data_IF_152032192167
#
_entry.id   IF_152032192167
#
_cell.length_a   1.000
_cell.length_b   1.000
_cell.length_c   1.000
_cell.angle_alpha   90.00
_cell.angle_beta   90.00
_cell.angle_gamma   90.00
#
_symmetry.space_group_name_H-M   'P 1'
#
loop_
_entity.id
_entity.type
_entity.pdbx_description
1 polymer ?
#
# COMPACT_ATOMS: atom_id res chain seq x y z
N UNK A 1 -4.70 -39.67 46.15
CA UNK A 1 -4.93 -38.63 46.06
C UNK A 1 -4.32 -37.51 45.12
N UNK A 2 -4.04 -37.82 43.73
CA UNK A 2 -3.76 -36.65 42.76
C UNK A 2 -3.65 -37.74 41.16
N UNK A 3 -4.74 -37.68 40.54
CA UNK A 3 -4.85 -37.78 39.10
C UNK A 3 -5.89 -36.51 38.36
N UNK A 4 -5.37 -35.84 37.25
CA UNK A 4 -6.40 -35.78 36.21
C UNK A 4 -6.76 -33.80 35.98
N UNK A 5 -5.47 -32.91 35.64
CA UNK A 5 -5.65 -31.51 34.75
C UNK A 5 -4.79 -32.03 33.64
N UNK A 6 -5.25 -33.08 32.89
CA UNK A 6 -4.49 -32.87 31.42
C UNK A 6 -5.52 -33.39 30.32
N UNK A 7 -6.25 -32.95 30.17
CA UNK A 7 -7.36 -33.11 28.82
C UNK A 7 -7.62 -32.12 27.63
N UNK A 8 -7.53 -31.32 27.70
CA UNK A 8 -8.01 -30.04 26.93
C UNK A 8 -6.87 -29.77 25.54
N UNK A 9 -5.64 -30.24 26.01
CA UNK A 9 -4.22 -29.33 25.03
C UNK A 9 -4.20 -30.92 24.09
N UNK A 10 -4.85 -32.09 24.52
CA UNK A 10 -4.26 -33.27 23.34
C UNK A 10 -5.04 -33.22 22.34
N UNK A 11 -6.56 -32.74 21.80
CA UNK A 11 -7.17 -33.00 20.59
C UNK A 11 -6.49 -31.97 19.78
N UNK A 12 -5.97 -31.23 19.53
CA UNK A 12 -5.32 -30.26 18.47
C UNK A 12 -4.28 -30.73 18.41
N UNK A 13 -3.19 -31.25 19.23
CA UNK A 13 -1.93 -31.53 18.75
C UNK A 13 -1.60 -32.84 17.87
N UNK A 14 -3.07 -34.21 17.67
CA UNK A 14 -2.84 -35.33 16.90
C UNK A 14 -3.27 -34.66 15.64
N UNK A 15 -3.75 -33.99 15.05
CA UNK A 15 -4.22 -33.63 13.55
C UNK A 15 -2.81 -32.56 12.62
N UNK A 16 -2.06 -31.67 13.71
CA UNK A 16 -1.16 -30.84 13.14
C UNK A 16 0.25 -31.80 12.51
N UNK A 17 0.45 -32.69 13.24
CA UNK A 17 1.68 -34.08 12.29
C UNK A 17 1.66 -34.31 10.86
N UNK A 18 0.80 -34.26 10.46
CA UNK A 18 0.32 -34.35 8.98
C UNK A 18 1.24 -34.09 7.90
N UNK A 19 1.58 -32.28 7.75
CA UNK A 19 1.49 -31.84 6.52
C UNK A 19 2.61 -30.53 6.49
N UNK A 20 3.74 -31.20 7.04
CA UNK A 20 4.88 -30.45 6.40
C UNK A 20 5.67 -30.87 5.32
N UNK A 21 4.90 -30.34 3.99
CA UNK A 21 5.77 -29.80 2.75
C UNK A 21 5.20 -28.92 2.00
N UNK A 22 5.83 -28.15 1.33
CA UNK A 22 5.43 -26.93 0.33
C UNK A 22 4.44 -25.95 0.41
N UNK A 23 4.66 -24.62 0.39
CA UNK A 23 3.81 -23.80 0.57
C UNK A 23 2.97 -23.72 -0.97
N UNK A 24 1.70 -23.71 -0.76
CA UNK A 24 0.91 -22.76 -2.22
C UNK A 24 -0.03 -22.12 -1.55
N UNK A 25 0.43 -20.39 -2.15
CA UNK A 25 -0.38 -19.50 -1.91
C UNK A 25 -1.55 -19.51 -2.67
N UNK A 26 -2.78 -19.71 -2.58
CA UNK A 26 -3.57 -19.68 -3.13
C UNK A 26 -4.59 -18.83 -2.73
N UNK A 27 -4.82 -17.68 -2.91
CA UNK A 27 -6.13 -16.78 -2.30
C UNK A 27 -7.35 -16.90 -3.28
N UNK A 28 -8.26 -16.74 -3.16
CA UNK A 28 -9.70 -16.61 -3.54
C UNK A 28 -10.07 -15.81 -2.96
N UNK A 29 -10.35 -14.78 -3.87
CA UNK A 29 -11.15 -13.52 -3.64
C UNK A 29 -12.51 -13.39 -4.45
N UNK A 30 -12.92 -14.18 -4.26
CA UNK A 30 -13.96 -15.02 -4.85
C UNK A 30 -15.29 -14.24 -4.94
N UNK A 31 -15.46 -12.86 -5.42
CA UNK A 31 -16.27 -11.51 -6.05
C UNK A 31 -15.88 -10.87 -6.67
N UNK A 32 -14.60 -11.19 -6.97
CA UNK A 32 -14.67 -10.10 -8.88
C UNK A 32 -14.04 -10.87 -10.09
N UNK A 33 -14.62 -12.37 -9.81
CA UNK A 33 -14.46 -12.73 -11.19
C UNK A 33 -15.59 -12.90 -12.27
N UNK A 34 -14.99 -11.55 -12.67
CA UNK A 34 -15.66 -11.52 -14.26
C UNK A 34 -15.38 -10.34 -14.67
N UNK A 35 -14.23 -9.99 -15.64
CA UNK A 35 -13.78 -9.36 -16.41
C UNK A 35 -12.39 -9.54 -16.40
N UNK A 36 -11.93 -10.09 -17.56
CA UNK A 36 -10.39 -9.94 -18.50
C UNK A 36 -9.60 -11.29 -17.85
N UNK A 37 -9.74 -12.53 -18.47
CA UNK A 37 -8.99 -13.59 -18.64
C UNK A 37 -7.95 -13.30 -19.96
N UNK A 38 -6.65 -13.09 -19.85
CA UNK A 38 -6.05 -13.32 -20.31
C UNK A 38 -4.61 -13.99 -19.55
N UNK A 39 -4.21 -15.14 -19.98
CA UNK A 39 -3.33 -16.14 -19.76
C UNK A 39 -1.92 -14.99 -20.16
N UNK A 40 -0.77 -14.72 -19.06
CA UNK A 40 0.50 -14.79 -19.27
C UNK A 40 1.60 -15.21 -18.20
N UNK A 41 2.18 -16.19 -17.92
CA UNK A 41 3.20 -16.87 -17.35
C UNK A 41 4.03 -15.94 -17.36
N UNK A 42 4.93 -15.86 -16.34
CA UNK A 42 6.41 -16.24 -15.68
C UNK A 42 7.11 -14.87 -16.92
N UNK A 43 7.03 -13.76 -16.43
CA UNK A 43 7.84 -12.56 -16.50
C UNK A 43 9.20 -12.40 -16.88
N UNK A 44 9.58 -12.80 -17.88
CA UNK A 44 11.28 -12.76 -18.14
C UNK A 44 11.12 -11.12 -18.82
N UNK A 45 11.00 -10.21 -18.52
CA UNK A 45 11.26 -8.74 -19.05
C UNK A 45 12.46 -8.79 -20.19
N UNK A 46 11.94 -9.16 -21.32
CA UNK A 46 13.40 -8.74 -22.46
C UNK A 46 12.88 -7.63 -23.25
N UNK A 47 13.84 -6.62 -22.26
CA UNK A 47 14.07 -5.13 -22.79
C UNK A 47 14.48 -5.21 -24.41
N UNK A 48 13.81 -5.13 -25.53
CA UNK A 48 14.14 -4.99 -26.77
C UNK A 48 13.96 -3.61 -26.85
N UNK A 49 15.50 -2.95 -26.65
CA UNK A 49 15.66 -1.87 -27.25
C UNK A 49 16.34 -2.29 -28.76
N UNK A 50 15.97 -1.45 -29.85
CA UNK A 50 16.56 -1.82 -31.04
C UNK A 50 17.34 -0.54 -31.73
N UNK A 51 19.03 -1.08 -31.16
CA UNK A 51 19.82 -0.17 -31.52
C UNK A 51 20.83 -0.81 -32.90
N UNK A 52 20.35 -0.14 -33.89
CA UNK A 52 21.45 -0.19 -35.37
C UNK A 52 22.42 -0.47 -34.72
N UNK A 53 23.08 -1.75 -34.91
CA UNK A 53 24.45 -1.97 -34.16
C UNK A 53 24.54 -3.13 -33.52
N UNK A 54 24.98 -4.39 -34.42
CA UNK A 54 25.18 -5.91 -33.75
C UNK A 54 25.75 -6.29 -32.70
N UNK A 55 25.43 -5.60 -31.39
CA UNK A 55 25.79 -6.04 -30.18
C UNK A 55 24.72 -6.87 -29.94
N UNK A 56 24.38 -7.97 -28.56
CA UNK A 56 23.69 -8.31 -28.02
C UNK A 56 22.89 -7.44 -27.12
N UNK A 57 21.91 -6.52 -26.72
CA UNK A 57 21.45 -5.78 -25.65
C UNK A 57 22.07 -6.54 -24.53
N UNK A 58 22.29 -5.65 -23.76
CA UNK A 58 23.45 -5.86 -22.24
C UNK A 58 21.81 -6.22 -21.33
N UNK A 59 22.00 -7.23 -21.04
CA UNK A 59 20.80 -7.44 -19.99
C UNK A 59 20.48 -6.34 -18.45
N UNK A 60 20.03 -5.31 -18.86
CA UNK A 60 20.01 -4.57 -17.88
C UNK A 60 19.48 -5.00 -16.67
N UNK A 61 20.68 -4.89 -15.36
CA UNK A 61 19.99 -6.07 -13.65
C UNK A 61 19.27 -4.68 -13.28
N UNK A 62 18.16 -5.56 -12.68
CA UNK A 62 17.34 -5.00 -12.24
C UNK A 62 17.20 -5.57 -10.26
N UNK A 63 17.90 -4.25 -10.07
CA UNK A 63 18.49 -4.91 -8.82
C UNK A 63 17.82 -4.67 -7.17
N UNK A 64 17.13 -5.44 -6.70
CA UNK A 64 16.15 -6.13 -5.48
C UNK A 64 16.30 -5.28 -4.01
N UNK A 65 15.43 -4.92 -3.56
CA UNK A 65 15.16 -4.50 -2.45
C UNK A 65 14.20 -5.19 -1.55
N UNK A 66 15.57 -5.81 -0.46
CA UNK A 66 15.45 -7.25 0.41
C UNK A 66 14.04 -6.64 1.34
N UNK A 67 14.62 -5.41 2.11
CA UNK A 67 13.59 -5.03 2.89
C UNK A 67 12.44 -4.83 1.93
N UNK A 68 12.12 -3.82 1.38
CA UNK A 68 10.88 -3.87 0.52
C UNK A 68 9.91 -5.15 0.36
N UNK A 69 10.93 -6.31 -0.65
CA UNK A 69 10.36 -7.63 -0.68
C UNK A 69 9.71 -8.11 1.04
N UNK A 70 10.46 -8.20 2.40
CA UNK A 70 9.90 -8.24 3.43
C UNK A 70 9.14 -7.48 4.29
N UNK A 71 8.43 -6.12 3.34
CA UNK A 71 7.26 -5.93 3.77
C UNK A 71 5.93 -6.42 3.79
N UNK A 72 6.17 -6.86 2.04
CA UNK A 72 5.20 -8.17 1.62
C UNK A 72 4.91 -9.42 3.07
N UNK A 73 6.34 -9.88 3.11
CA UNK A 73 5.76 -11.06 4.22
C UNK A 73 5.26 -10.75 5.53
N UNK A 74 6.06 -9.65 5.91
CA UNK A 74 5.43 -8.64 7.49
C UNK A 74 4.18 -8.60 7.77
N UNK A 75 3.21 -8.52 6.31
CA UNK A 75 1.92 -7.97 6.72
C UNK A 75 0.99 -9.52 6.51
N UNK A 76 1.34 -10.58 5.87
CA UNK A 76 0.46 -12.12 5.74
C UNK A 76 -0.05 -12.38 7.59
N UNK A 77 0.79 -12.05 8.56
CA UNK A 77 0.18 -12.77 9.34
C UNK A 77 -0.86 -11.86 10.24
N UNK A 78 -0.47 -10.19 10.15
CA UNK A 78 -1.38 -9.35 10.75
C UNK A 78 -2.68 -9.17 9.85
N UNK A 79 -2.44 -9.26 8.53
CA UNK A 79 -3.53 -9.42 7.72
C UNK A 79 -4.96 -10.75 8.60
N UNK A 80 -3.97 -11.62 8.43
CA UNK A 80 -4.79 -12.82 9.30
C UNK A 80 -5.58 -12.04 11.03
N UNK A 81 -4.86 -12.11 12.07
CA UNK A 81 -4.94 -11.06 13.17
C UNK A 81 -6.29 -10.37 12.95
N UNK A 82 -6.26 -9.67 11.64
CA UNK A 82 -7.15 -8.33 11.96
C UNK A 82 -7.74 -8.73 10.69
N UNK A 83 -8.14 -9.59 9.89
CA UNK A 83 -9.32 -10.43 9.91
C UNK A 83 -10.46 -11.18 10.63
N UNK A 84 -9.42 -11.99 11.31
CA UNK A 84 -10.46 -12.99 12.40
C UNK A 84 -10.79 -11.88 13.09
N UNK A 85 -10.08 -11.01 13.89
CA UNK A 85 -10.59 -9.38 14.71
C UNK A 85 -11.80 -8.72 14.18
N UNK A 86 -12.42 -8.70 12.56
CA UNK A 86 -13.26 -8.25 12.33
C UNK A 86 -14.37 -9.33 11.93
N UNK A 87 -13.64 -10.60 11.82
CA UNK A 87 -14.79 -11.26 11.57
C UNK A 87 -15.99 -12.04 13.51
N UNK A 88 -15.36 -11.85 14.21
CA UNK A 88 -15.59 -11.86 15.68
C UNK A 88 -16.31 -10.90 15.89
N UNK A 89 -16.20 -9.67 15.58
CA UNK A 89 -16.94 -8.22 15.61
C UNK A 89 -18.09 -8.35 15.03
N UNK A 90 -17.90 -9.05 14.20
CA UNK A 90 -19.16 -9.15 13.34
C UNK A 90 -20.82 -9.64 13.73
N UNK A 91 -19.99 -10.76 14.42
CA UNK A 91 -21.12 -11.31 15.12
C UNK A 91 -21.76 -10.85 16.49
N UNK A 92 -22.90 -10.90 16.95
CA UNK A 92 -23.65 -9.92 17.45
C UNK A 92 -23.41 -10.64 19.41
N UNK A 93 -22.57 -11.32 19.62
CA UNK A 93 -22.21 -11.79 20.79
C UNK A 93 -20.37 -11.92 20.75
N UNK A 94 -20.04 -10.98 19.89
CA UNK A 94 -18.79 -11.07 20.05
C UNK A 94 -17.92 -12.20 19.97
N UNK A 95 -18.26 -13.31 19.55
CA UNK A 95 -18.24 -14.77 19.40
C UNK A 95 -17.81 -15.49 18.20
N UNK A 96 -17.64 -15.94 17.43
CA UNK A 96 -17.54 -16.84 16.54
C UNK A 96 -17.38 -18.41 16.94
N UNK A 97 -17.94 -19.81 16.62
CA UNK A 97 -17.77 -21.27 16.83
C UNK A 97 -16.69 -21.56 15.75
N UNK A 98 -15.83 -22.53 16.07
CA UNK A 98 -14.50 -23.09 15.16
C UNK A 98 -15.65 -23.66 13.88
N UNK A 99 -16.37 -24.22 14.17
CA UNK A 99 -17.22 -25.19 13.50
C UNK A 99 -17.70 -24.05 11.97
N UNK A 100 -18.08 -22.86 12.48
CA UNK A 100 -18.74 -21.68 11.09
C UNK A 100 -17.61 -20.88 10.93
N UNK A 101 -16.43 -21.11 11.21
CA UNK A 101 -15.26 -20.31 10.66
C UNK A 101 -14.82 -20.71 9.27
N UNK A 102 -14.91 -21.76 8.99
CA UNK A 102 -15.28 -22.39 7.81
C UNK A 102 -15.99 -21.41 6.68
N UNK A 103 -17.19 -21.08 7.12
CA UNK A 103 -17.98 -20.55 6.03
C UNK A 103 -17.62 -18.78 5.83
N UNK A 104 -16.80 -18.25 7.12
CA UNK A 104 -16.78 -16.95 6.89
C UNK A 104 -15.35 -16.74 6.20
N UNK A 105 -14.29 -18.03 6.18
CA UNK A 105 -13.03 -17.58 5.72
C UNK A 105 -13.06 -18.59 4.12
N UNK A 106 -13.27 -19.60 4.31
CA UNK A 106 -13.15 -20.74 3.31
C UNK A 106 -12.47 -22.12 3.76
N UNK A 107 -12.21 -23.14 3.62
CA UNK A 107 -11.53 -24.16 3.59
C UNK A 107 -9.47 -23.80 3.78
N UNK A 108 -9.33 -23.31 2.90
CA UNK A 108 -7.89 -22.98 3.10
C UNK A 108 -7.33 -22.32 4.19
N UNK A 109 -8.40 -20.98 4.02
CA UNK A 109 -7.96 -20.11 5.26
C UNK A 109 -8.43 -20.02 6.71
N UNK A 110 -9.43 -21.07 6.64
CA UNK A 110 -9.60 -21.73 8.30
C UNK A 110 -8.35 -22.17 8.99
N UNK A 111 -7.49 -22.75 8.22
CA UNK A 111 -6.13 -23.49 9.34
C UNK A 111 -5.23 -22.22 9.48
N UNK A 112 -5.22 -20.83 9.04
CA UNK A 112 -4.96 -20.07 8.61
C UNK A 112 -4.61 -19.47 10.03
N UNK A 113 -6.76 -18.92 10.18
CA UNK A 113 -7.08 -18.56 11.38
C UNK A 113 -7.01 -19.73 12.11
N UNK A 114 -7.46 -20.72 12.72
CA UNK A 114 -6.66 -21.74 13.34
C UNK A 114 -5.28 -21.83 14.05
N UNK A 115 -4.04 -21.43 13.05
CA UNK A 115 -2.68 -21.75 13.43
C UNK A 115 -2.75 -19.95 14.29
N UNK A 116 -3.36 -19.44 14.08
CA UNK A 116 -3.65 -17.69 14.87
C UNK A 116 -4.06 -17.90 16.14
N UNK A 117 -4.85 -18.56 16.11
CA UNK A 117 -5.56 -18.79 17.43
C UNK A 117 -5.05 -19.32 18.24
N UNK A 118 -4.58 -20.49 18.31
CA UNK A 118 -3.38 -21.13 19.01
C UNK A 118 -2.25 -20.57 19.55
N UNK A 119 -1.71 -19.65 18.33
CA UNK A 119 -0.17 -18.94 18.57
C UNK A 119 -0.32 -17.81 19.20
N UNK A 120 -1.64 -17.27 19.27
CA UNK A 120 -1.84 -15.42 19.62
C UNK A 120 -2.95 -15.84 21.34
N UNK A 121 -2.97 -16.52 22.61
CA UNK A 121 -4.15 -16.76 23.55
C UNK A 121 -3.81 -15.32 24.03
N UNK A 122 -3.16 -14.11 23.65
CA UNK A 122 -3.30 -12.88 24.32
C UNK A 122 -4.29 -12.17 23.95
N UNK A 123 -4.62 -12.60 22.13
CA UNK A 123 -5.58 -11.89 21.36
C UNK A 123 -6.81 -12.67 21.73
N UNK A 124 -6.45 -14.11 21.49
CA UNK A 124 -8.02 -14.65 21.43
C UNK A 124 -8.33 -15.90 22.19
N UNK A 125 -9.52 -15.66 22.69
CA UNK A 125 -9.38 -16.62 23.97
C UNK A 125 -10.56 -17.73 23.51
N UNK A 126 -10.12 -19.04 23.85
CA UNK A 126 -10.88 -20.01 23.41
C UNK A 126 -11.99 -20.48 24.29
N UNK A 127 -13.15 -21.06 24.15
CA UNK A 127 -14.21 -21.01 25.45
C UNK A 127 -14.91 -22.52 25.09
N UNK A 128 -15.59 -23.35 25.70
CA UNK A 128 -15.85 -24.58 25.56
C UNK A 128 -15.44 -25.60 25.31
N UNK A 129 -15.62 -26.81 25.69
CA UNK A 129 -15.05 -28.32 25.57
C UNK A 129 -16.17 -29.23 26.42
N UNK A 130 -16.02 -30.37 26.16
CA UNK A 130 -16.87 -31.60 26.57
C UNK A 130 -18.55 -31.93 26.47
N UNK A 131 -19.25 -30.45 26.11
CA UNK A 131 -20.73 -30.44 26.39
C UNK A 131 -21.11 -29.09 25.20
N UNK A 132 -20.43 -28.08 25.38
CA UNK A 132 -21.00 -26.58 24.56
C UNK A 132 -19.73 -26.77 22.96
N UNK A 133 -20.36 -26.04 22.47
CA UNK A 133 -19.61 -25.65 20.89
C UNK A 133 -18.11 -25.21 21.49
N UNK A 134 -17.05 -25.33 20.61
CA UNK A 134 -15.67 -24.38 21.34
C UNK A 134 -16.00 -23.31 20.26
N UNK A 135 -16.09 -21.89 20.78
CA UNK A 135 -16.18 -20.94 20.47
C UNK A 135 -14.89 -20.07 20.62
N UNK A 136 -14.62 -19.04 19.46
CA UNK A 136 -13.71 -17.87 20.04
C UNK A 136 -13.83 -16.57 20.36
N UNK A 137 -13.20 -15.96 20.66
CA UNK A 137 -13.75 -14.49 21.47
C UNK A 137 -12.11 -13.66 21.49
N UNK A 138 -12.40 -12.41 20.80
CA UNK A 138 -11.39 -11.35 21.35
C UNK A 138 -10.90 -11.31 23.25
N UNK A 139 -9.77 -11.23 23.40
CA UNK A 139 -9.21 -11.00 24.86
C UNK A 139 -9.97 -9.91 25.76
N UNK A 140 -10.38 -9.38 27.09
CA UNK A 140 -10.84 -8.18 27.37
C UNK A 140 -9.71 -7.41 26.73
N UNK A 141 -7.80 -7.71 27.00
CA UNK A 141 -7.40 -6.73 26.52
C UNK A 141 -7.22 -6.78 25.14
N UNK A 142 -7.16 -7.06 24.37
CA UNK A 142 -7.49 -7.38 23.02
C UNK A 142 -9.47 -6.51 22.33
N UNK A 143 -10.41 -6.57 22.97
CA UNK A 143 -11.93 -5.80 23.10
C UNK A 143 -11.04 -4.26 23.07
N UNK A 144 -10.23 -3.88 24.22
CA UNK A 144 -9.94 -2.51 24.75
C UNK A 144 -9.36 -2.07 23.50
N UNK A 145 -8.83 -2.27 23.21
CA UNK A 145 -7.54 -2.05 21.61
C UNK A 145 -8.68 -2.00 20.51
N UNK A 146 -9.45 -3.18 20.38
CA UNK A 146 -10.53 -2.73 19.46
C UNK A 146 -11.32 -1.98 19.66
N UNK A 147 -11.73 -1.20 20.31
CA UNK A 147 -12.65 -0.34 20.63
C UNK A 147 -12.13 1.07 20.54
N UNK A 148 -11.24 1.02 20.48
CA UNK A 148 -10.05 2.40 19.57
C UNK A 148 -9.83 2.55 18.35
N UNK A 149 -10.99 1.20 17.09
CA UNK A 149 -10.84 1.59 16.03
C UNK A 149 -11.68 3.05 15.50
N UNK A 150 -13.16 2.34 15.79
CA UNK A 150 -14.14 3.94 15.84
C UNK A 150 -13.49 5.07 15.75
N UNK A 151 -12.69 5.58 16.65
CA UNK A 151 -11.90 6.72 16.53
C UNK A 151 -10.33 7.44 15.84
N UNK A 152 -10.27 5.70 15.88
CA UNK A 152 -9.12 5.98 14.05
C UNK A 152 -9.80 5.97 13.05
N UNK A 153 -11.44 5.66 12.84
CA UNK A 153 -12.02 6.01 11.61
C UNK A 153 -12.38 7.17 11.60
N UNK A 154 -12.76 8.11 12.84
CA UNK A 154 -13.32 9.52 12.81
C UNK A 154 -11.88 10.43 12.44
N UNK A 155 -10.62 10.02 12.59
CA UNK A 155 -9.43 10.62 12.60
C UNK A 155 -9.12 10.17 10.82
N UNK A 156 -9.21 9.59 10.51
CA UNK A 156 -9.08 8.80 9.29
C UNK A 156 -10.42 9.51 8.26
N UNK A 157 -11.04 10.03 8.52
CA UNK A 157 -12.68 10.89 7.16
C UNK A 157 -11.67 11.72 6.57
N UNK A 158 -11.44 12.85 7.39
CA UNK A 158 -10.76 14.08 6.84
C UNK A 158 -9.66 13.72 5.84
N UNK A 159 -8.82 12.99 6.48
CA UNK A 159 -7.53 12.23 5.63
C UNK A 159 -8.03 11.53 4.16
N UNK A 160 -8.94 10.78 4.42
CA UNK A 160 -9.47 9.97 3.13
C UNK A 160 -10.86 10.99 2.54
N UNK A 161 -11.18 12.17 2.56
CA UNK A 161 -11.77 13.14 1.66
C UNK A 161 -10.60 14.24 1.10
N UNK A 162 -9.70 14.74 1.41
CA UNK A 162 -8.57 14.91 1.13
C UNK A 162 -7.84 14.34 0.43
N UNK A 163 -7.72 13.04 0.40
CA UNK A 163 -7.33 11.93 -0.57
C UNK A 163 -7.69 11.87 -2.01
N UNK A 164 -9.42 11.53 -1.30
CA UNK A 164 -10.58 11.63 -2.56
C UNK A 164 -10.31 13.20 -3.82
N UNK A 165 -10.32 13.86 -3.23
CA UNK A 165 -10.26 15.73 -3.64
C UNK A 165 -9.03 15.37 -4.73
N UNK A 166 -7.65 14.92 -3.83
CA UNK A 166 -6.57 15.01 -4.79
C UNK A 166 -6.46 13.82 -6.14
N UNK A 167 -7.02 12.90 -5.57
CA UNK A 167 -7.13 11.70 -6.88
C UNK A 167 -7.71 12.15 -7.95
N UNK A 168 -9.24 12.91 -7.76
CA UNK A 168 -10.14 13.39 -8.81
C UNK A 168 -9.51 14.83 -9.30
N UNK A 169 -9.13 15.39 -8.79
CA UNK A 169 -7.83 16.72 -9.03
C UNK A 169 -6.57 16.18 -10.38
N UNK A 170 -6.00 14.99 -9.84
CA UNK A 170 -5.14 14.12 -10.73
C UNK A 170 -5.80 13.78 -11.94
N UNK A 171 -6.98 13.80 -11.91
CA UNK A 171 -7.67 12.84 -13.54
C UNK A 171 -7.41 14.40 -14.29
N UNK A 172 -7.85 14.20 -15.64
CA UNK A 172 -7.79 15.10 -17.01
C UNK A 172 -9.12 15.69 -16.54
N UNK A 173 -9.99 14.57 -16.29
CA UNK A 173 -11.79 15.38 -16.08
C UNK A 173 -12.07 15.41 -15.04
N UNK A 174 -11.15 15.50 -14.05
CA UNK A 174 -11.74 15.41 -12.74
C UNK A 174 -12.99 14.51 -12.39
N UNK A 175 -12.72 13.26 -12.86
CA UNK A 175 -13.66 12.50 -12.32
C UNK A 175 -12.89 11.32 -12.58
N UNK A 176 -13.54 10.19 -12.36
CA UNK A 176 -13.09 8.70 -11.75
C UNK A 176 -14.44 7.60 -12.11
N UNK A 177 -14.38 6.86 -12.53
CA UNK A 177 -15.45 5.52 -12.31
C UNK A 177 -14.90 4.85 -11.48
N UNK A 178 -16.48 4.60 -10.15
CA UNK A 178 -16.59 4.51 -9.42
C UNK A 178 -15.85 3.04 -9.38
N UNK A 179 -16.11 1.63 -10.25
CA UNK A 179 -15.89 0.15 -10.51
C UNK A 179 -13.83 0.80 -10.33
N UNK A 180 -13.42 1.59 -11.09
CA UNK A 180 -12.01 1.76 -10.52
C UNK A 180 -11.38 2.52 -9.15
N UNK A 181 -12.49 3.25 -7.99
CA UNK A 181 -12.39 3.59 -7.01
C UNK A 181 -12.12 2.27 -6.14
N UNK A 182 -13.48 1.31 -6.84
CA UNK A 182 -13.20 0.12 -5.88
C UNK A 182 -12.22 -0.76 -5.42
N UNK A 183 -11.72 -0.54 -7.02
CA UNK A 183 -10.43 -1.57 -7.39
C UNK A 183 -9.31 -1.52 -6.61
N UNK A 184 -9.65 0.03 -6.04
CA UNK A 184 -8.15 0.76 -5.55
C UNK A 184 -8.79 1.07 -3.16
N UNK A 185 -9.55 0.55 -3.59
CA UNK A 185 -10.59 0.79 -2.20
C UNK A 185 -9.59 0.50 -0.94
N UNK A 186 -9.04 -0.37 -0.33
CA UNK A 186 -8.48 -0.90 0.30
C UNK A 186 -7.03 -0.03 0.28
N UNK A 187 -6.69 0.39 -1.10
CA UNK A 187 -5.21 0.97 -0.95
C UNK A 187 -5.26 2.02 0.01
N UNK A 188 -6.36 2.96 -0.67
CA UNK A 188 -6.73 4.15 -0.11
C UNK A 188 -7.58 3.98 1.34
N UNK A 189 -7.54 3.12 1.89
CA UNK A 189 -8.53 3.33 3.24
C UNK A 189 -9.80 3.42 3.41
N UNK A 190 -10.53 3.48 2.30
CA UNK A 190 -12.05 3.60 2.18
C UNK A 190 -12.40 2.70 3.02
N UNK A 191 -13.74 3.28 3.92
CA UNK A 191 -14.74 2.19 4.31
C UNK A 191 -15.31 1.57 2.88
N UNK A 192 -15.70 0.45 2.74
CA UNK A 192 -16.25 -0.93 2.26
C UNK A 192 -17.66 -0.48 2.36
N UNK A 193 -18.32 0.90 2.89
CA UNK A 193 -19.52 1.48 2.15
C UNK A 193 -19.71 2.99 1.70
N UNK A 194 -18.24 3.10 1.75
CA UNK A 194 -17.74 4.26 1.35
C UNK A 194 -19.02 5.42 0.60
N UNK A 195 -19.33 4.97 -0.56
CA UNK A 195 -20.55 5.18 -1.44
C UNK A 195 -21.58 5.70 -0.58
N UNK A 196 -22.00 5.10 0.40
CA UNK A 196 -23.58 5.25 1.20
C UNK A 196 -23.10 6.30 2.31
N UNK A 197 -21.49 5.84 3.05
CA UNK A 197 -21.29 6.47 3.86
C UNK A 197 -20.39 7.89 4.14
N UNK A 198 -19.53 7.73 2.98
CA UNK A 198 -18.48 8.86 2.88
C UNK A 198 -18.89 10.14 2.21
N UNK A 199 -19.38 9.79 0.58
CA UNK A 199 -19.34 10.58 -0.66
C UNK A 199 -20.47 11.24 -0.27
N UNK A 200 -21.83 11.00 0.25
CA UNK A 200 -22.83 11.92 0.37
C UNK A 200 -22.82 12.60 2.02
N UNK A 201 -22.03 12.45 2.22
CA UNK A 201 -21.49 13.47 3.36
C UNK A 201 -20.94 14.60 3.00
N UNK A 202 -20.66 14.43 2.31
CA UNK A 202 -19.50 15.70 1.09
C UNK A 202 -20.08 16.07 -0.52
N UNK A 203 -21.49 16.55 -0.24
CA UNK A 203 -21.85 16.88 -1.37
C UNK A 203 -21.40 17.81 -2.30
N UNK A 204 -20.64 18.70 -1.75
CA UNK A 204 -19.97 20.31 -1.70
C UNK A 204 -18.69 19.55 -2.67
N UNK A 205 -18.43 18.42 -2.36
CA UNK A 205 -17.04 18.19 -3.03
C UNK A 205 -17.46 17.07 -3.91
N UNK A 206 -18.56 16.18 -3.57
CA UNK A 206 -18.47 15.15 -4.86
C UNK A 206 -19.88 14.90 -4.95
N UNK A 207 -19.83 14.37 -6.73
CA UNK A 207 -21.24 13.89 -6.89
C UNK A 207 -21.06 12.92 -7.64
N UNK A 208 -21.77 11.85 -7.93
CA UNK A 208 -21.96 10.65 -8.72
C UNK A 208 -23.01 10.67 -9.96
N UNK A 209 -22.76 10.96 -11.11
CA UNK A 209 -22.95 11.15 -12.30
C UNK A 209 -22.88 9.94 -13.40
N UNK A 210 -24.00 9.62 -14.00
CA UNK A 210 -23.84 8.17 -14.90
C UNK A 210 -23.03 9.17 -16.55
N UNK A 211 -22.63 8.18 -16.98
CA UNK A 211 -21.69 8.47 -18.37
C UNK A 211 -21.83 7.45 -19.29
N UNK A 212 -22.57 7.42 -19.90
CA UNK A 212 -22.89 6.10 -20.89
C UNK A 212 -23.00 4.80 -20.32
N UNK A 213 -23.67 4.76 -19.02
CA UNK A 213 -24.27 3.76 -18.17
C UNK A 213 -23.18 3.66 -17.12
N UNK A 214 -22.69 4.17 -16.79
CA UNK A 214 -21.62 3.73 -15.85
C UNK A 214 -21.33 5.19 -14.64
N UNK A 215 -21.54 4.88 -13.83
CA UNK A 215 -21.43 5.71 -12.43
C UNK A 215 -19.89 6.39 -12.42
N UNK A 216 -19.44 7.57 -12.63
CA UNK A 216 -18.27 8.26 -12.07
C UNK A 216 -18.62 9.07 -10.87
N UNK A 217 -17.56 9.08 -9.52
CA UNK A 217 -17.21 9.78 -8.74
C UNK A 217 -16.49 11.79 -9.71
N UNK A 218 -17.28 12.57 -9.42
CA UNK A 218 -17.18 13.89 -9.99
C UNK A 218 -16.47 14.44 -8.93
N UNK A 219 -15.91 15.33 -9.18
CA UNK A 219 -15.13 16.36 -8.27
C UNK A 219 -15.76 17.99 -8.65
N UNK A 220 -17.10 18.39 -7.70
CA UNK A 220 -17.87 19.60 -7.68
C UNK A 220 -16.60 20.74 -7.69
N UNK A 221 -15.96 21.11 -6.48
CA UNK A 221 -15.50 22.14 -6.21
C UNK A 221 -13.62 22.10 -6.18
N UNK A 222 -13.29 22.67 -7.06
CA UNK A 222 -11.58 22.39 -7.25
C UNK A 222 -11.48 23.26 -5.87
N UNK A 223 -9.97 23.26 -5.21
CA UNK A 223 -9.44 23.91 -4.34
C UNK A 223 -7.50 23.69 -4.53
N UNK A 224 -7.45 24.94 -5.25
CA UNK A 224 -6.03 24.74 -5.63
C UNK A 224 -5.14 25.27 -4.32
N UNK A 225 -5.40 25.13 -2.82
CA UNK A 225 -4.41 24.95 -1.94
C UNK A 225 -4.16 23.58 -1.55
N UNK A 226 -4.80 22.50 -2.30
CA UNK A 226 -4.92 20.77 -2.36
C UNK A 226 -3.93 20.39 -3.85
N UNK A 227 -3.42 22.07 -4.77
CA UNK A 227 -2.71 21.39 -5.33
C UNK A 227 -1.58 21.04 -5.38
N UNK A 228 -0.72 21.06 -4.27
CA UNK A 228 0.70 21.08 -4.12
C UNK A 228 0.78 19.45 -3.35
N UNK A 229 1.73 18.94 -3.64
CA UNK A 229 2.46 17.50 -4.12
C UNK A 229 2.96 17.02 -2.67
N UNK A 230 2.62 16.11 -2.92
CA UNK A 230 3.60 15.63 -1.17
C UNK A 230 4.91 15.67 -1.70
N UNK A 231 5.75 15.33 -2.54
CA UNK A 231 6.63 16.07 -2.44
C UNK A 231 7.33 17.27 -2.30
N UNK A 232 6.52 18.55 -2.69
CA UNK A 232 6.23 19.95 -2.70
C UNK A 232 6.08 19.97 -0.95
N UNK A 233 5.28 19.14 -0.04
CA UNK A 233 5.10 19.12 1.09
C UNK A 233 5.74 19.27 1.66
N UNK A 234 6.72 17.68 1.73
CA UNK A 234 7.83 17.71 2.24
C UNK A 234 9.58 18.87 2.43
N UNK A 235 9.66 19.29 0.76
CA UNK A 235 10.22 20.25 1.26
C UNK A 235 9.97 21.64 1.80
N UNK A 236 9.15 21.89 1.99
CA UNK A 236 9.22 23.29 2.75
C UNK A 236 9.27 22.55 3.79
N UNK A 237 9.10 21.55 4.56
CA UNK A 237 9.61 21.05 6.31
C UNK A 237 10.93 21.25 6.01
N UNK A 238 11.38 20.79 4.83
CA UNK A 238 13.00 19.92 5.44
C UNK A 238 13.60 21.91 4.94
N UNK A 239 13.21 22.64 3.62
CA UNK A 239 13.70 24.02 3.84
C UNK A 239 13.51 24.90 5.19
N UNK A 240 12.84 24.67 5.90
CA UNK A 240 12.75 25.23 7.42
C UNK A 240 14.09 25.30 8.36
N UNK A 241 14.63 24.27 7.94
CA UNK A 241 15.64 23.43 9.13
C UNK A 241 16.84 23.81 8.18
N UNK A 242 16.80 24.44 7.00
CA UNK A 242 18.47 24.78 6.59
C UNK A 242 18.97 25.79 5.63
N UNK A 243 19.21 27.16 6.79
CA UNK A 243 18.64 28.95 6.00
C UNK A 243 19.71 28.89 4.87
N UNK A 244 19.63 29.43 3.77
CA UNK A 244 19.99 29.87 2.81
C UNK A 244 21.46 29.79 1.78
N UNK A 245 22.25 28.83 1.45
CA UNK A 245 23.39 28.79 1.05
C UNK A 245 23.48 28.99 -0.32
N UNK A 246 23.59 30.73 -0.55
CA UNK A 246 23.30 31.01 -2.30
C UNK A 246 24.55 30.69 -2.70
N UNK A 247 24.54 30.18 -3.81
CA UNK A 247 26.04 30.02 -5.09
C UNK A 247 26.89 29.07 -5.11
N UNK A 248 26.74 28.09 -4.89
CA UNK A 248 27.92 26.99 -5.05
C UNK A 248 27.03 26.25 -6.15
N UNK A 249 27.81 26.06 -7.30
CA UNK A 249 27.48 24.71 -8.56
C UNK A 249 27.41 23.39 -7.22
N UNK A 250 26.54 23.34 -6.73
CA UNK A 250 26.45 21.89 -6.28
C UNK A 250 26.20 20.66 -6.79
N UNK A 251 27.34 20.15 -7.30
CA UNK A 251 27.43 18.91 -8.20
C UNK A 251 26.21 17.55 -7.42
N UNK A 252 26.14 16.77 -8.36
CA UNK A 252 25.01 15.91 -7.41
C UNK A 252 26.13 14.87 -6.96
N UNK A 253 25.58 14.61 -5.40
CA UNK A 253 26.18 13.55 -4.78
C UNK A 253 25.88 11.84 -5.21
N UNK A 254 26.91 11.65 -4.97
CA UNK A 254 27.28 9.84 -5.07
C UNK A 254 25.84 9.23 -5.10
N UNK A 255 25.14 9.81 -4.49
CA UNK A 255 23.68 8.87 -3.70
C UNK A 255 22.73 9.23 -4.59
N UNK A 256 22.83 10.54 -5.44
CA UNK A 256 21.99 10.58 -6.43
C UNK A 256 21.05 11.97 -6.08
N UNK A 257 21.25 12.55 -5.36
CA UNK A 257 20.29 13.20 -4.40
C UNK A 257 21.34 14.83 -4.65
N UNK A 258 20.39 16.14 -5.22
CA UNK A 258 20.66 16.95 -6.02
C UNK A 258 19.65 18.16 -5.05
N UNK A 259 20.45 19.25 -4.53
CA UNK A 259 18.87 20.59 -3.84
C UNK A 259 18.63 21.35 -4.93
N UNK A 260 17.51 20.29 -5.48
CA UNK A 260 16.44 21.65 -5.96
C UNK A 260 15.30 21.53 -5.74
N UNK A 261 13.94 22.78 -5.89
CA UNK A 261 12.57 22.67 -5.82
C UNK A 261 12.07 22.25 -6.76
N UNK A 262 12.76 21.56 -7.39
CA UNK A 262 11.99 20.39 -9.02
C UNK A 262 12.96 18.73 -8.48
N UNK A 263 13.67 18.37 -7.70
CA UNK A 263 14.37 17.11 -7.62
C UNK A 263 13.51 16.41 -6.66
N UNK A 264 13.46 14.73 -7.37
CA UNK A 264 13.26 13.80 -6.01
C UNK A 264 14.10 13.52 -5.58
N UNK A 265 13.90 12.82 -4.52
CA UNK A 265 14.67 12.32 -3.50
C UNK A 265 15.33 10.52 -4.25
N UNK A 266 16.23 10.47 -4.28
CA UNK A 266 16.60 9.10 -4.94
C UNK A 266 17.61 8.27 -3.76
N UNK A 267 16.90 7.19 -4.20
CA UNK A 267 17.53 5.54 -3.16
C UNK A 267 18.03 4.53 -3.70
N UNK A 268 18.97 4.35 -4.25
CA UNK A 268 19.52 3.63 -4.72
C UNK A 268 19.62 2.29 -3.94
N UNK A 269 19.20 0.89 -4.42
CA UNK A 269 19.39 -0.26 -3.55
C UNK A 269 20.97 -0.59 -3.31
N UNK A 270 21.09 -2.04 -2.12
CA UNK A 270 22.39 -2.25 -2.08
C UNK A 270 22.85 -3.17 -2.80
N UNK A 271 24.13 -2.49 -3.07
CA UNK A 271 24.73 -2.29 -4.89
C UNK A 271 25.15 -1.97 -5.74
N UNK A 272 24.26 -1.19 -5.88
CA UNK A 272 24.12 0.06 -6.87
C UNK A 272 24.82 0.84 -7.00
N UNK A 273 25.83 0.96 -8.28
CA UNK A 273 27.33 1.65 -8.00
C UNK A 273 26.55 2.36 -9.28
N UNK A 274 26.40 3.51 -9.39
CA UNK A 274 25.92 4.60 -10.42
C UNK A 274 27.55 4.74 -11.16
N UNK A 275 27.37 5.16 -12.33
CA UNK A 275 28.91 5.48 -13.05
C UNK A 275 28.21 7.29 -13.25
N UNK A 276 29.25 7.61 -13.75
CA UNK A 276 29.30 9.07 -13.84
C UNK A 276 28.70 10.08 -14.76
N UNK A 277 27.93 8.81 -16.11
CA UNK A 277 27.29 9.37 -16.92
C UNK A 277 25.69 9.17 -16.62
N UNK A 278 26.00 7.73 -15.88
CA UNK A 278 23.95 8.23 -15.27
C UNK A 278 24.12 9.40 -14.27
N UNK A 279 24.85 9.81 -13.11
CA UNK A 279 24.67 10.95 -11.94
C UNK A 279 24.76 11.66 -13.17
N UNK A 280 25.67 11.81 -14.06
CA UNK A 280 25.26 13.21 -15.15
C UNK A 280 24.01 13.47 -15.56
N UNK A 281 23.42 12.26 -16.30
CA UNK A 281 21.92 12.19 -16.77
C UNK A 281 20.60 12.58 -15.98
N UNK A 282 20.98 11.97 -15.24
CA UNK A 282 19.97 12.41 -13.08
C UNK A 282 20.15 13.73 -13.24
N UNK A 283 21.13 14.42 -13.09
CA UNK A 283 21.60 15.70 -12.36
C UNK A 283 20.83 16.51 -13.71
N UNK A 284 20.84 16.11 -15.05
CA UNK A 284 20.62 17.01 -16.06
C UNK A 284 18.75 16.75 -15.63
N UNK A 285 18.36 15.53 -15.30
CA UNK A 285 17.03 15.36 -15.07
C UNK A 285 16.36 15.73 -13.91
N UNK A 286 16.98 16.16 -12.73
CA UNK A 286 16.56 16.54 -12.10
C UNK A 286 16.79 18.50 -11.74
N UNK A 287 17.36 19.29 -12.86
CA UNK A 287 17.15 20.10 -12.63
C UNK A 287 15.94 20.45 -13.50
N UNK A 288 15.28 19.71 -14.77
CA UNK A 288 14.32 20.36 -15.40
C UNK A 288 13.45 20.50 -14.26
N UNK A 289 12.63 21.83 -15.30
CA UNK A 289 11.16 22.44 -14.54
C UNK A 289 10.29 20.93 -14.11
N UNK A 290 9.56 21.01 -13.27
CA UNK A 290 8.66 20.05 -12.53
C UNK A 290 7.06 20.86 -12.89
N UNK A 291 6.53 20.54 -13.65
CA UNK A 291 4.98 20.74 -14.05
C UNK A 291 4.55 20.28 -13.49
N UNK A 292 3.33 20.83 -12.27
CA UNK A 292 2.86 20.68 -11.13
C UNK A 292 1.41 19.25 -11.91
N UNK A 293 1.27 18.03 -11.30
CA UNK A 293 0.78 16.81 -11.59
C UNK A 293 -0.56 17.32 -11.19
N UNK A 294 -0.95 18.53 -10.88
CA UNK A 294 -2.56 18.72 -10.63
C UNK A 294 -2.82 19.83 -11.93
N UNK A 295 -1.77 20.36 -12.92
CA UNK A 295 -2.14 20.38 -13.98
C UNK A 295 -2.83 19.62 -14.69
N UNK A 296 -3.65 20.44 -15.91
CA UNK A 296 -4.29 19.44 -16.98
C UNK A 296 -3.31 19.00 -17.48
N UNK A 297 -3.39 17.94 -17.86
CA UNK A 297 -2.20 16.80 -18.70
C UNK A 297 -2.45 17.02 -20.15
N UNK A 298 -3.24 17.26 -20.81
CA UNK A 298 -3.50 17.39 -22.31
C UNK A 298 -2.58 18.60 -22.70
N UNK A 299 -1.86 19.57 -21.85
CA UNK A 299 -1.37 20.83 -22.01
C UNK A 299 0.09 20.64 -22.85
N UNK A 300 0.78 19.08 -22.14
CA UNK A 300 1.66 18.64 -22.65
C UNK A 300 2.03 17.87 -23.53
N UNK A 301 3.03 17.60 -25.05
CA UNK A 301 3.07 16.73 -25.45
C UNK A 301 4.05 15.84 -24.35
N UNK A 302 3.22 14.60 -24.88
CA UNK A 302 3.67 13.69 -24.45
C UNK A 302 5.61 12.76 -24.66
N UNK A 303 5.92 13.45 -26.13
CA UNK A 303 7.52 13.58 -26.04
C UNK A 303 8.37 14.27 -25.33
N UNK A 304 7.62 15.03 -24.91
CA UNK A 304 8.84 16.69 -24.12
C UNK A 304 9.15 15.71 -23.05
N UNK A 305 10.90 16.17 -22.59
CA UNK A 305 11.35 15.80 -21.50
C UNK A 305 10.66 16.11 -20.25
N UNK A 306 9.77 17.08 -20.19
CA UNK A 306 9.09 17.84 -18.81
C UNK A 306 7.68 17.60 -18.75
N UNK A 307 7.43 16.82 -19.70
CA UNK A 307 5.97 15.94 -19.63
C UNK A 307 6.52 14.60 -18.99
N UNK A 308 7.43 14.08 -19.51
CA UNK A 308 7.67 12.47 -19.10
C UNK A 308 8.00 12.57 -17.22
N UNK A 309 8.79 13.95 -17.06
CA UNK A 309 9.25 14.23 -15.65
C UNK A 309 7.33 14.50 -14.96
N UNK A 310 6.88 15.47 -15.51
CA UNK A 310 5.36 15.25 -14.78
C UNK A 310 4.76 13.91 -14.68
N UNK A 311 4.82 12.78 -15.54
CA UNK A 311 4.53 11.34 -15.09
C UNK A 311 5.22 11.15 -14.23
N UNK A 312 6.38 11.23 -13.69
CA UNK A 312 6.91 10.79 -12.33
C UNK A 312 6.21 11.24 -11.17
N UNK A 313 5.86 12.25 -11.69
CA UNK A 313 5.32 13.53 -10.58
C UNK A 313 3.83 12.76 -10.27
N UNK A 314 3.23 12.77 -11.09
CA UNK A 314 2.06 11.88 -10.85
C UNK A 314 1.64 10.36 -10.46
N UNK A 315 2.50 9.73 -10.68
CA UNK A 315 3.14 8.39 -10.04
C UNK A 315 3.33 8.05 -9.14
N UNK A 316 4.11 9.44 -8.52
CA UNK A 316 4.67 9.38 -7.17
C UNK A 316 3.52 10.25 -6.36
N UNK A 317 2.51 11.04 -6.59
CA UNK A 317 1.30 11.46 -5.99
C UNK A 317 0.70 10.43 -5.78
N UNK A 318 -0.16 9.70 -6.75
CA UNK A 318 -0.87 8.97 -6.75
C UNK A 318 -0.34 7.35 -5.75
N UNK A 319 1.01 7.18 -5.55
CA UNK A 319 1.44 6.18 -5.03
C UNK A 319 0.90 6.96 -3.51
N UNK A 320 1.64 8.31 -3.10
CA UNK A 320 1.58 8.91 -2.16
C UNK A 320 0.02 8.99 -1.42
N UNK A 321 -0.86 8.77 -2.21
CA UNK A 321 -2.47 9.09 -1.82
C UNK A 321 -2.83 7.51 -0.79
N UNK A 322 -1.99 6.50 -1.25
CA UNK A 322 -2.24 5.18 -0.68
C UNK A 322 -1.90 5.15 0.91
N UNK A 323 -2.58 4.58 1.77
CA UNK A 323 -2.17 4.30 2.70
C UNK A 323 -0.93 3.79 3.28
N UNK A 324 -0.34 3.10 2.61
CA UNK A 324 0.96 1.63 2.66
C UNK A 324 2.18 2.78 1.77
N UNK A 325 1.68 3.66 0.84
CA UNK A 325 2.93 4.29 -0.39
C UNK A 325 3.28 3.09 -1.26
N UNK A 326 2.06 2.18 -1.33
CA UNK A 326 2.34 0.95 -2.77
C UNK A 326 0.76 0.97 -3.48
N UNK A 327 1.29 -0.06 -4.53
CA UNK A 327 -0.23 -0.45 -5.53
C UNK A 327 0.22 -1.29 -6.26
N UNK A 328 -0.72 -2.01 -6.82
CA UNK A 328 -0.12 -3.06 -7.63
C UNK A 328 -0.02 -2.65 -8.67
N UNK A 329 0.73 -3.25 -9.97
CA UNK A 329 0.74 -2.53 -11.43
C UNK A 329 -0.71 -2.92 -12.25
N UNK A 330 -1.27 -4.05 -11.89
CA UNK A 330 -2.80 -3.90 -12.49
C UNK A 330 -3.45 -2.68 -12.36
N UNK A 331 -3.59 -2.03 -10.48
CA UNK A 331 -4.65 -1.58 -10.32
C UNK A 331 -3.78 0.22 -10.97
N UNK A 332 -2.76 0.24 -10.94
CA UNK A 332 -2.09 1.40 -11.59
C UNK A 332 -2.41 1.31 -13.59
N UNK A 333 -2.10 0.54 -13.59
CA UNK A 333 -2.72 0.62 -15.01
C UNK A 333 -4.07 0.79 -15.68
N UNK A 334 -5.57 0.65 -14.36
CA UNK A 334 -6.44 0.85 -14.38
C UNK A 334 -6.68 2.00 -14.52
N UNK A 335 -5.93 3.05 -14.19
CA UNK A 335 -6.05 4.56 -14.12
C UNK A 335 -5.19 5.05 -15.38
N UNK A 336 -5.00 4.19 -16.31
CA UNK A 336 -4.11 4.90 -17.49
C UNK A 336 -4.63 5.81 -18.28
N UNK A 337 -6.30 5.60 -18.87
CA UNK A 337 -6.76 6.93 -19.52
C UNK A 337 -6.99 8.12 -18.36
N UNK A 338 -7.58 7.70 -17.24
CA UNK A 338 -7.84 8.70 -16.16
C UNK A 338 -6.69 9.50 -16.07
N UNK A 339 -5.50 9.45 -15.93
CA UNK A 339 -4.08 10.03 -15.86
C UNK A 339 -3.47 10.56 -17.09
N UNK A 340 -3.61 9.95 -18.14
CA UNK A 340 -2.72 9.75 -19.42
C UNK A 340 -1.19 9.67 -18.95
N UNK A 341 -1.41 7.87 -18.33
CA UNK A 341 -0.06 7.08 -18.13
C UNK A 341 0.94 6.73 -19.44
N UNK A 342 1.47 6.60 -19.38
CA UNK A 342 2.37 6.24 -20.81
C UNK A 342 2.10 4.28 -21.06
N UNK A 343 1.90 4.13 -21.98
CA UNK A 343 1.40 2.57 -22.48
C UNK A 343 2.31 1.36 -21.74
N UNK A 344 3.44 2.70 -21.68
CA UNK A 344 4.90 1.47 -21.09
C UNK A 344 5.26 2.07 -19.94
N UNK A 345 4.17 1.58 -19.01
CA UNK A 345 3.92 1.97 -17.29
C UNK A 345 5.11 1.22 -16.57
N UNK A 346 5.76 0.35 -16.80
CA UNK A 346 6.32 -0.85 -16.38
C UNK A 346 8.05 -0.15 -16.71
N UNK A 347 7.72 -0.07 -17.87
CA UNK A 347 9.46 0.65 -18.15
C UNK A 347 9.55 2.11 -17.50
N UNK A 348 8.46 2.97 -17.96
CA UNK A 348 8.79 4.69 -16.88
C UNK A 348 9.41 3.67 -15.15
N UNK A 349 8.65 3.21 -14.72
CA UNK A 349 9.00 2.76 -13.05
C UNK A 349 10.23 2.43 -13.03
N UNK A 350 10.80 1.30 -13.78
CA UNK A 350 12.05 0.58 -14.20
C UNK A 350 13.12 1.45 -14.48
N UNK A 351 12.98 2.49 -15.35
CA UNK A 351 13.67 3.42 -15.55
C UNK A 351 13.73 4.12 -14.18
N UNK A 352 12.84 4.29 -13.39
CA UNK A 352 12.98 5.61 -11.97
C UNK A 352 13.09 4.37 -10.96
N UNK A 353 13.81 3.90 -11.09
CA UNK A 353 14.11 2.78 -9.91
C UNK A 353 14.49 2.90 -8.85
N UNK A 354 15.01 4.64 -8.90
CA UNK A 354 15.56 5.35 -7.60
C UNK A 354 14.69 5.94 -6.66
N UNK A 355 13.31 6.32 -7.34
CA UNK A 355 12.19 6.51 -6.84
C UNK A 355 10.97 5.24 -6.10
N UNK A 356 11.08 4.34 -7.45
CA UNK A 356 10.11 3.37 -7.54
C UNK A 356 11.01 2.24 -7.09
N UNK A 357 10.27 1.04 -6.39
CA UNK A 357 10.41 -0.59 -6.58
C UNK A 357 9.38 -1.16 -6.72
N UNK A 358 9.55 -2.11 -7.70
CA UNK A 358 8.58 -3.20 -7.82
C UNK A 358 9.02 -4.42 -7.24
N UNK A 359 8.08 -5.19 -7.00
CA UNK A 359 8.60 -6.36 -6.49
C UNK A 359 7.48 -7.72 -6.94
N UNK A 360 7.81 -8.81 -7.00
CA UNK A 360 6.96 -9.90 -7.27
C UNK A 360 6.77 -10.69 -6.13
N UNK A 361 6.56 -10.13 -4.84
CA UNK A 361 6.55 -11.55 -3.91
C UNK A 361 5.36 -12.08 -3.15
N UNK A 362 3.96 -10.42 -4.23
CA UNK A 362 2.75 -11.19 -3.91
C UNK A 362 2.45 -11.47 -5.37
N UNK A 363 0.85 -12.22 -5.56
CA UNK A 363 0.59 -12.06 -6.52
C UNK A 363 0.85 -11.88 -7.96
N UNK A 364 0.11 -10.41 -7.58
CA UNK A 364 0.58 -9.75 -8.45
C UNK A 364 1.71 -8.83 -8.09
N UNK A 365 2.54 -7.75 -9.38
CA UNK A 365 3.67 -6.86 -9.05
C UNK A 365 2.96 -5.71 -8.43
N UNK A 366 3.90 -5.20 -7.58
CA UNK A 366 3.31 -4.46 -6.38
C UNK A 366 4.58 -3.21 -6.13
N UNK A 367 4.23 -1.97 -6.64
CA UNK A 367 4.94 -0.96 -6.88
C UNK A 367 4.65 -0.15 -5.11
N UNK A 368 6.42 0.02 -5.11
CA UNK A 368 6.64 0.56 -3.86
C UNK A 368 7.08 2.19 -4.40
N UNK A 369 6.95 3.45 -3.52
CA UNK A 369 7.16 4.62 -3.15
C UNK A 369 8.44 4.31 -2.29
N UNK A 370 9.68 4.57 -2.54
CA UNK A 370 10.54 4.31 -1.72
C UNK A 370 11.01 5.04 -0.96
N UNK A 371 11.07 6.48 -1.62
CA UNK A 371 11.31 7.17 0.38
C UNK A 371 9.86 7.26 0.57
N UNK A 372 8.85 6.75 1.25
CA UNK A 372 7.90 6.43 2.40
C UNK A 372 8.73 5.25 3.30
N UNK A 373 9.66 4.69 2.98
CA UNK A 373 10.04 3.23 3.81
C UNK A 373 11.66 3.83 4.52
N UNK A 374 12.04 3.67 5.74
CA UNK A 374 12.59 3.35 6.21
C UNK A 374 13.30 1.61 6.61
N UNK A 375 13.92 1.00 5.62
CA UNK A 375 13.81 -0.23 5.01
C UNK A 375 13.00 -0.79 5.37
N UNK A 376 12.01 -1.73 6.06
CA UNK A 376 10.87 -2.69 6.18
C UNK A 376 9.54 -1.82 6.64
N UNK A 377 9.92 -0.43 7.50
CA UNK A 377 8.90 -0.06 8.35
C UNK A 377 8.65 1.32 7.33
N UNK A 378 7.15 1.25 7.40
CA UNK A 378 6.35 2.33 6.75
C UNK A 378 6.40 3.83 7.64
N UNK A 379 7.41 4.69 7.13
CA UNK A 379 8.14 6.14 8.18
C UNK A 379 6.59 7.43 8.65
N UNK A 380 5.56 7.31 7.27
CA UNK A 380 4.41 7.78 8.08
C UNK A 380 3.10 6.81 8.00
N UNK A 381 2.82 6.25 9.28
CA UNK A 381 1.59 5.99 9.01
C UNK A 381 0.21 6.48 9.78
N UNK A 382 -0.64 6.50 8.53
CA UNK A 382 -1.99 7.21 9.18
C UNK A 382 -2.78 6.65 10.08
N UNK A 383 -4.08 7.57 10.96
CA UNK A 383 -4.55 6.84 12.19
C UNK A 383 -4.92 5.53 12.16
N UNK A 384 -5.30 4.65 11.12
CA UNK A 384 -5.72 3.08 11.01
C UNK A 384 -4.85 2.51 11.07
N UNK A 385 -3.39 2.61 10.55
CA UNK A 385 -2.53 1.64 10.43
C UNK A 385 -1.96 1.82 11.52
N UNK A 386 -1.92 3.05 12.63
CA UNK A 386 -1.59 3.49 13.96
C UNK A 386 -2.04 2.32 14.68
N UNK A 387 -3.57 2.39 14.76
CA UNK A 387 -4.78 1.45 15.32
C UNK A 387 -4.10 0.11 14.97
N UNK A 388 -4.36 -0.35 13.68
CA UNK A 388 -3.75 -1.70 13.28
C UNK A 388 -2.26 -2.41 13.85
N UNK A 389 -1.09 -1.39 13.51
CA UNK A 389 -0.28 -1.74 14.35
C UNK A 389 -0.15 -1.91 16.42
N UNK A 390 -0.86 -1.06 16.84
CA UNK A 390 -1.65 -1.03 18.25
C UNK A 390 -1.99 -2.58 18.71
N UNK A 391 -2.96 -2.96 17.75
CA UNK A 391 -3.75 -4.43 18.12
C UNK A 391 -2.76 -5.65 17.43
N UNK A 392 -2.05 -5.52 16.52
CA UNK A 392 -1.34 -6.53 16.12
C UNK A 392 -0.41 -6.87 17.34
N UNK A 393 0.14 -5.44 18.07
CA UNK A 393 1.41 -5.47 18.96
C UNK A 393 0.79 -6.45 20.36
N UNK A 394 -0.26 -6.79 20.10
CA UNK A 394 -0.99 -7.79 21.52
C UNK A 394 -0.07 -9.09 21.17
N UNK A 395 0.03 -9.33 20.13
CA UNK A 395 0.38 -11.02 19.42
C UNK A 395 1.73 -10.61 20.24
N UNK A 396 2.77 -9.86 20.98
CA UNK A 396 3.88 -10.02 21.70
C UNK A 396 5.17 -9.67 20.48
N UNK A 397 4.27 -9.06 19.46
CA UNK A 397 5.56 -8.38 18.10
C UNK A 397 5.46 -7.48 18.76
N UNK A 398 6.71 -7.15 18.76
CA UNK A 398 7.25 -5.37 19.36
C UNK A 398 7.48 -5.09 18.04
N UNK A 399 6.73 -4.58 17.37
CA UNK A 399 7.39 -3.52 15.54
C UNK A 399 8.43 -2.54 17.14
N UNK A 400 9.52 -2.71 16.54
CA UNK A 400 10.46 -1.70 16.96
C UNK A 400 9.55 -0.33 17.20
N UNK A 401 8.91 0.31 16.77
CA UNK A 401 8.28 1.47 16.72
C UNK A 401 7.42 2.05 18.31
N UNK A 402 7.63 1.10 19.33
CA UNK A 402 7.13 1.48 20.39
C UNK A 402 7.94 2.28 21.12
N UNK A 403 9.29 2.01 20.75
CA UNK A 403 10.21 3.19 21.53
C UNK A 403 10.41 4.63 21.32
N UNK A 404 10.17 4.96 19.99
CA UNK A 404 9.90 6.27 20.00
C UNK A 404 8.44 6.90 20.15
N UNK A 405 7.60 6.62 20.37
CA UNK A 405 6.15 7.28 20.99
C UNK A 405 6.76 7.21 22.33
N UNK A 406 6.95 6.24 23.14
CA UNK A 406 7.15 6.48 24.75
C UNK A 406 8.48 7.59 24.88
N UNK A 407 9.29 8.18 24.07
CA UNK A 407 10.76 8.66 24.34
C UNK A 407 9.64 10.82 23.18
N UNK A 408 8.64 10.48 23.21
CA UNK A 408 8.04 11.96 23.29
C UNK A 408 7.01 12.13 24.38
N UNK A 409 6.80 11.55 25.39
CA UNK A 409 6.04 11.35 26.56
C UNK A 409 7.18 11.17 28.35
N UNK A 410 8.06 11.90 27.70
CA UNK A 410 9.56 11.79 29.06
C UNK A 410 9.99 13.34 28.87
#
# INVERSE_FOLDING_TARGET
MHVHTSCSTYCLKSLAIMMRFKGFFVSNLAVLESILFQNSGRMCVQIRLKSSGGSKPKKKIYHRVHELDKVMDLQKKPAVILQLKDIIQSHKNKCILLRDLEKEVGFVQKWNCMAVIEKYPTIFHVSGGNRTPVSVQLTEKAQRVAADEDEAKILMEPILVKNLRKLLMLTVDCRVPLEKIELIENELGLPIDYKKSLIPKYPEFFSVKDVNGKAYLHLESWDSSLGVTAREEKLTHEGESKGGGKGERVKISKDGNYPSPNAFRIYYPAGFRPNTDFLENLERWQKLEFPSPYLNARRFDQADRMARKRVVGVLHELLSLTIEKRMTSVQMNAFQSELLLPARLLLCLIKHHGIFYITNKGVRSTVFLKEAYDGSNLIEKCPILRYKAKFVALSGRLDSTFSDDIRQKI
#
